data_IF_259903808658
#
_entry.id   IF_259903808658
#
_cell.length_a   1.000
_cell.length_b   1.000
_cell.length_c   1.000
_cell.angle_alpha   90.00
_cell.angle_beta   90.00
_cell.angle_gamma   90.00
#
_symmetry.space_group_name_H-M   'P 1'
#
loop_
_entity.id
_entity.type
_entity.pdbx_description
1 polymer ?
#
# COMPACT_ATOMS: atom_id res chain seq x y z
N UNK A 1 6.87 14.41 3.78
CA UNK A 1 5.76 13.82 4.37
C UNK A 1 6.59 13.32 5.44
N UNK A 2 5.41 12.68 6.28
CA UNK A 2 5.95 12.53 7.91
C UNK A 2 5.57 11.41 8.02
N UNK A 3 6.27 9.98 8.59
CA UNK A 3 5.75 9.22 9.09
C UNK A 3 4.77 8.99 10.07
N UNK A 4 3.63 8.23 10.30
CA UNK A 4 2.60 8.03 10.86
C UNK A 4 3.12 8.95 12.52
N UNK A 5 3.58 8.52 13.14
CA UNK A 5 4.27 9.45 14.85
C UNK A 5 4.08 10.45 14.56
N UNK A 6 4.95 11.07 13.38
CA UNK A 6 5.35 12.29 13.29
C UNK A 6 4.22 12.51 12.71
N UNK A 7 3.47 12.18 12.14
CA UNK A 7 2.07 12.99 10.77
C UNK A 7 1.20 12.94 11.71
N UNK A 8 0.86 12.24 12.70
CA UNK A 8 -0.22 12.39 13.79
C UNK A 8 0.03 13.46 14.68
N UNK A 9 1.35 13.72 14.72
CA UNK A 9 1.43 14.63 15.99
C UNK A 9 1.52 16.42 15.46
N UNK A 10 1.91 16.33 13.98
CA UNK A 10 1.59 17.24 13.03
C UNK A 10 0.48 18.06 12.58
N UNK A 11 -0.29 17.00 12.13
CA UNK A 11 -1.43 17.24 12.01
C UNK A 11 -2.56 16.92 12.64
N UNK A 12 -2.68 16.71 13.47
CA UNK A 12 -3.29 15.85 14.34
C UNK A 12 -4.93 15.42 14.05
N UNK A 13 -5.98 15.66 14.40
CA UNK A 13 -7.22 14.42 13.49
C UNK A 13 -7.42 14.92 12.44
N UNK A 14 -7.57 15.98 11.63
CA UNK A 14 -7.13 15.52 10.10
C UNK A 14 -5.93 14.48 9.15
N UNK A 15 -5.23 14.48 10.55
CA UNK A 15 -4.01 13.15 10.32
C UNK A 15 -4.90 11.81 10.49
N UNK A 16 -5.05 11.84 11.73
CA UNK A 16 -6.60 10.82 11.95
C UNK A 16 -7.23 10.09 10.62
N UNK A 17 -8.11 11.32 10.68
CA UNK A 17 -9.08 11.25 9.35
C UNK A 17 -7.82 10.28 8.00
N UNK A 18 -7.09 11.12 7.51
CA UNK A 18 -6.07 11.03 6.53
C UNK A 18 -5.90 9.12 6.86
N UNK A 19 -5.53 9.05 7.61
CA UNK A 19 -4.75 7.77 8.10
C UNK A 19 -6.52 6.53 7.84
N UNK A 20 -7.54 6.68 8.53
CA UNK A 20 -9.07 6.37 8.57
C UNK A 20 -9.19 6.02 7.06
N UNK A 21 -9.10 6.65 6.45
CA UNK A 21 -9.55 6.64 5.24
C UNK A 21 -8.71 6.07 4.19
N UNK A 22 -7.75 5.79 4.55
CA UNK A 22 -6.44 5.16 3.86
C UNK A 22 -6.83 3.17 4.01
N UNK A 23 -6.89 3.26 5.64
CA UNK A 23 -7.02 1.63 5.97
C UNK A 23 -8.29 1.11 5.12
N UNK A 24 -9.13 2.20 5.75
CA UNK A 24 -10.84 1.78 5.45
C UNK A 24 -10.78 1.17 3.35
N UNK A 25 -9.77 1.94 2.64
CA UNK A 25 -9.94 1.64 1.35
C UNK A 25 -9.16 0.31 1.34
N UNK A 26 -8.13 0.23 2.20
CA UNK A 26 -7.60 -1.45 1.47
C UNK A 26 -8.50 -1.86 2.14
N UNK A 27 -9.20 -2.33 3.50
CA UNK A 27 -10.46 -3.23 3.77
C UNK A 27 -11.60 -3.10 2.65
N UNK A 28 -12.10 -2.51 2.52
CA UNK A 28 -13.15 -1.83 1.45
C UNK A 28 -12.79 -2.57 -0.03
N UNK A 29 -11.94 -3.30 -0.29
CA UNK A 29 -11.54 -3.27 -1.43
C UNK A 29 -10.59 -4.85 -1.10
N UNK A 30 -10.28 -5.51 -0.43
CA UNK A 30 -10.15 -6.63 0.28
C UNK A 30 -8.50 -6.36 -0.23
N UNK A 31 -8.27 -5.72 -0.29
CA UNK A 31 -6.56 -5.38 -0.74
C UNK A 31 -5.56 -6.64 -0.07
N UNK A 32 -5.96 -6.89 1.04
CA UNK A 32 -5.00 -8.01 2.39
C UNK A 32 -5.67 -8.67 3.28
N UNK A 33 -5.99 -10.10 3.23
CA UNK A 33 -6.09 -11.05 4.49
C UNK A 33 -4.76 -11.45 5.44
N UNK A 34 -5.73 -11.15 6.57
CA UNK A 34 -4.18 -11.25 7.79
C UNK A 34 -4.31 -13.01 7.48
N UNK A 35 -3.09 -13.68 8.17
CA UNK A 35 -3.16 -14.77 7.90
C UNK A 35 -1.83 -14.86 9.73
N UNK A 36 -2.28 -16.44 10.06
CA UNK A 36 -1.89 -16.62 11.29
C UNK A 36 0.04 -16.63 11.44
N UNK A 37 0.35 -16.37 12.06
CA UNK A 37 2.08 -16.20 12.08
C UNK A 37 2.33 -17.78 12.19
N UNK A 38 1.83 -18.42 12.72
CA UNK A 38 2.33 -19.77 13.01
C UNK A 38 1.91 -20.90 11.71
N UNK A 39 1.34 -20.27 11.12
CA UNK A 39 1.21 -20.88 9.46
C UNK A 39 1.84 -20.53 8.27
N UNK A 40 2.74 -19.33 8.53
CA UNK A 40 3.88 -18.95 7.71
C UNK A 40 5.25 -20.20 7.75
N UNK A 41 5.50 -20.51 6.93
CA UNK A 41 7.28 -20.57 6.52
C UNK A 41 8.42 -19.75 7.03
N UNK A 42 9.50 -20.02 7.59
CA UNK A 42 10.21 -19.61 7.92
C UNK A 42 11.11 -18.91 6.65
N UNK A 43 10.86 -19.19 5.50
CA UNK A 43 11.45 -18.07 4.65
C UNK A 43 10.53 -16.86 4.25
N UNK A 44 9.28 -17.28 4.23
CA UNK A 44 7.65 -16.22 4.61
C UNK A 44 8.17 -15.67 5.54
N UNK A 45 8.32 -15.81 6.78
CA UNK A 45 9.00 -14.50 7.43
C UNK A 45 9.75 -13.83 7.46
N UNK A 46 11.34 -14.72 7.28
CA UNK A 46 12.40 -13.91 7.15
C UNK A 46 12.20 -12.31 5.75
N UNK A 47 11.27 -13.04 4.65
CA UNK A 47 10.95 -12.25 3.62
C UNK A 47 10.09 -11.33 3.69
N UNK A 48 8.88 -10.80 5.22
CA UNK A 48 7.94 -10.16 5.33
C UNK A 48 8.14 -8.63 5.91
N UNK A 49 7.83 -7.92 4.67
CA UNK A 49 8.24 -6.50 4.50
C UNK A 49 7.29 -5.61 5.12
N UNK A 50 7.81 -4.51 6.05
CA UNK A 50 6.93 -3.74 6.95
C UNK A 50 6.17 -2.90 6.54
N UNK A 51 4.58 -2.60 6.70
CA UNK A 51 3.95 -1.55 6.26
C UNK A 51 4.55 -0.57 6.81
N UNK A 52 4.62 1.18 6.11
CA UNK A 52 4.82 2.09 6.68
C UNK A 52 3.56 2.93 6.34
N UNK A 53 2.99 3.55 7.56
CA UNK A 53 2.13 4.70 6.63
C UNK A 53 2.41 6.52 6.74
N UNK A 54 2.56 7.04 6.07
CA UNK A 54 2.91 8.15 5.67
C UNK A 54 1.88 9.01 5.22
N UNK A 55 1.87 10.25 6.14
CA UNK A 55 1.43 11.27 5.85
C UNK A 55 2.15 12.64 5.23
N UNK A 56 1.33 13.58 4.24
CA UNK A 56 1.32 14.52 3.42
C UNK A 56 0.60 15.33 3.12
N UNK A 57 0.81 16.74 3.41
CA UNK A 57 -0.38 17.96 2.81
C UNK A 57 -0.41 18.27 1.24
N UNK A 58 -1.69 17.93 0.89
CA UNK A 58 -1.56 18.75 -0.95
C UNK A 58 -1.35 19.61 -0.53
N UNK A 59 -0.18 20.76 -1.70
CA UNK A 59 -0.16 21.95 -1.27
C UNK A 59 -1.52 22.64 -2.22
N UNK A 60 -2.23 22.06 -3.03
CA UNK A 60 -3.40 23.00 -3.97
C UNK A 60 -4.78 22.81 -2.77
N UNK A 61 -5.14 21.66 -2.36
CA UNK A 61 -6.13 21.38 -1.77
C UNK A 61 -5.85 21.34 0.09
N UNK A 62 -5.12 21.70 0.49
CA UNK A 62 -4.53 22.07 2.16
C UNK A 62 -5.54 20.59 2.42
N UNK A 63 -5.23 19.69 1.67
CA UNK A 63 -5.95 17.84 2.46
C UNK A 63 -4.64 17.17 2.90
N UNK A 64 -4.60 16.86 3.96
CA UNK A 64 -3.97 15.72 4.31
C UNK A 64 -3.92 14.27 3.79
N UNK A 65 -3.36 13.62 3.31
CA UNK A 65 -3.14 12.40 2.47
C UNK A 65 -2.41 11.46 3.29
N UNK A 66 -2.99 10.78 3.59
CA UNK A 66 -2.14 9.25 4.06
C UNK A 66 -1.86 8.23 2.96
N UNK A 67 -1.18 7.65 3.08
CA UNK A 67 -0.27 6.31 1.89
C UNK A 67 -0.13 5.04 2.90
N UNK A 68 -0.86 3.74 2.92
CA UNK A 68 -0.01 3.08 3.50
C UNK A 68 0.87 2.32 2.14
N UNK A 69 1.93 2.34 2.63
CA UNK A 69 3.12 1.58 2.05
C UNK A 69 4.23 0.58 2.19
N UNK A 70 4.14 -0.58 1.39
CA UNK A 70 4.86 -1.65 1.61
C UNK A 70 5.94 -1.33 1.48
N UNK A 71 7.27 -1.56 2.24
CA UNK A 71 8.89 -1.33 2.48
C UNK A 71 9.29 -1.79 1.05
N UNK A 72 9.89 -2.02 0.13
CA UNK A 72 10.28 -2.92 -0.60
C UNK A 72 11.74 -2.76 -0.82
N UNK A 73 12.24 -2.27 -0.05
CA UNK A 73 13.86 -1.99 0.10
C UNK A 73 14.51 -3.47 0.03
N UNK A 74 13.56 -3.74 0.87
CA UNK A 74 14.45 -5.35 0.88
C UNK A 74 14.24 -6.32 -0.32
N UNK A 75 13.36 -6.00 -1.34
CA UNK A 75 12.60 -7.47 -2.10
C UNK A 75 13.37 -7.46 -3.31
N UNK A 76 14.27 -6.45 -3.45
CA UNK A 76 15.42 -6.35 -4.81
C UNK A 76 16.22 -7.62 -4.93
N UNK A 77 16.42 -8.79 -3.54
CA UNK A 77 17.55 -9.86 -2.87
C UNK A 77 16.74 -10.78 -3.98
N UNK A 78 15.27 -11.42 -4.01
CA UNK A 78 14.44 -11.74 -4.12
C UNK A 78 13.18 -11.81 -5.54
N UNK A 79 13.31 -10.42 -5.83
CA UNK A 79 12.53 -10.26 -6.88
C UNK A 79 13.03 -10.28 -8.27
N UNK A 80 13.16 -11.05 -9.36
CA UNK A 80 13.27 -10.68 -10.22
C UNK A 80 13.45 -9.26 -11.18
N UNK A 81 14.39 -8.95 -11.79
CA UNK A 81 13.77 -7.96 -12.85
C UNK A 81 12.84 -8.01 -13.73
N UNK A 82 13.00 -9.43 -14.67
CA UNK A 82 11.82 -9.93 -15.27
C UNK A 82 10.36 -9.98 -14.40
N UNK A 83 10.49 -10.41 -13.33
CA UNK A 83 9.34 -9.92 -12.53
C UNK A 83 8.62 -8.66 -11.43
N UNK A 84 9.35 -8.12 -11.99
CA UNK A 84 9.33 -6.37 -11.64
C UNK A 84 8.74 -5.45 -12.81
N UNK A 85 9.37 -5.95 -14.02
CA UNK A 85 8.98 -5.33 -15.05
C UNK A 85 7.57 -5.60 -15.53
N UNK A 86 7.23 -3.63 -15.58
CA UNK A 86 5.21 -3.76 -16.14
C UNK A 86 5.76 -3.22 -17.79
N UNK A 87 5.65 -3.18 -18.63
CA UNK A 87 5.23 -2.92 -19.87
C UNK A 87 4.22 -1.36 -19.87
N UNK A 88 4.78 -0.45 -19.66
CA UNK A 88 4.53 1.35 -19.47
C UNK A 88 4.61 1.44 -20.53
N UNK A 89 3.71 2.12 -21.41
CA UNK A 89 4.07 3.15 -22.50
C UNK A 89 4.96 4.41 -21.89
N UNK A 90 5.57 4.51 -23.31
CA UNK A 90 6.92 5.40 -23.07
C UNK A 90 5.98 7.15 -23.03
N UNK A 91 6.65 7.48 -22.05
CA UNK A 91 6.01 9.01 -22.12
C UNK A 91 6.11 9.94 -23.45
N UNK A 92 7.03 9.43 -23.91
CA UNK A 92 7.45 10.43 -25.37
C UNK A 92 6.17 10.42 -26.33
N UNK A 93 5.58 9.15 -26.64
CA UNK A 93 4.39 8.06 -27.22
C UNK A 93 3.02 9.07 -27.20
N UNK A 94 3.30 9.02 -25.40
CA UNK A 94 1.74 9.67 -25.01
C UNK A 94 1.66 11.15 -24.86
N UNK A 95 2.58 12.07 -25.08
CA UNK A 95 2.93 13.49 -25.38
C UNK A 95 2.50 13.81 -26.61
N UNK A 96 3.32 12.87 -27.58
CA UNK A 96 3.40 13.28 -28.70
C UNK A 96 1.50 12.90 -29.46
N UNK A 97 0.85 11.88 -29.05
CA UNK A 97 -0.16 11.66 -29.11
C UNK A 97 -1.13 12.82 -28.62
N UNK A 98 -1.12 13.21 -27.89
CA UNK A 98 -1.66 14.25 -26.92
C UNK A 98 -1.94 15.72 -27.80
N UNK A 99 -0.43 15.81 -28.62
CA UNK A 99 -0.01 16.87 -29.39
C UNK A 99 -0.63 16.68 -30.50
N UNK A 100 -0.73 15.68 -31.25
CA UNK A 100 -1.71 15.73 -32.29
C UNK A 100 -2.93 15.60 -32.18
N UNK A 101 -3.65 15.01 -31.32
CA UNK A 101 -5.23 15.64 -30.70
C UNK A 101 -4.71 16.94 -30.51
N UNK A 102 -4.67 17.43 -30.00
CA UNK A 102 -4.76 19.16 -29.91
C UNK A 102 -5.02 19.84 -31.12
N UNK A 103 -3.32 19.33 -32.09
CA UNK A 103 -3.74 20.09 -33.04
C UNK A 103 -4.80 19.65 -34.16
N UNK A 104 -5.69 18.87 -34.09
CA UNK A 104 -6.34 18.60 -34.93
C UNK A 104 -7.93 18.63 -33.91
N UNK A 105 -7.72 19.33 -33.00
CA UNK A 105 -8.98 19.80 -32.32
C UNK A 105 -10.23 18.06 -31.93
N UNK A 106 -9.13 17.31 -31.56
CA UNK A 106 -10.16 15.81 -30.88
C UNK A 106 -10.60 16.16 -29.83
N UNK A 107 -11.65 15.37 -29.67
CA UNK A 107 -12.19 15.44 -28.07
C UNK A 107 -11.36 14.26 -27.57
N UNK A 108 -10.86 14.54 -26.03
CA UNK A 108 -10.04 14.01 -24.94
C UNK A 108 -10.95 13.93 -23.67
N UNK A 109 -10.75 12.76 -23.57
CA UNK A 109 -11.25 12.20 -21.91
C UNK A 109 -9.82 11.69 -21.07
N UNK A 110 -9.40 11.91 -20.08
CA UNK A 110 -8.29 11.79 -18.89
C UNK A 110 -9.23 11.24 -17.86
N UNK A 111 -9.02 10.28 -17.08
CA UNK A 111 -9.12 9.71 -15.88
C UNK A 111 -8.36 9.17 -14.51
N UNK A 112 -8.52 9.57 -13.55
CA UNK A 112 -7.40 9.22 -12.54
C UNK A 112 -8.15 8.23 -11.63
N UNK A 113 -7.52 6.93 -11.58
CA UNK A 113 -7.99 5.38 -11.34
C UNK A 113 -7.80 5.36 -9.60
N UNK A 114 -8.37 5.63 -8.68
CA UNK A 114 -7.80 5.66 -7.65
C UNK A 114 -7.42 4.47 -6.55
N UNK A 115 -6.04 4.30 -6.25
CA UNK A 115 -5.65 3.22 -5.57
C UNK A 115 -5.68 2.20 -6.62
N UNK A 116 -4.99 2.75 -7.90
CA UNK A 116 -5.03 1.17 -8.79
C UNK A 116 -4.73 0.19 -8.75
N UNK A 117 -2.95 0.39 -7.69
CA UNK A 117 -2.21 -0.85 -7.55
C UNK A 117 -3.37 -1.57 -7.07
N UNK A 118 -4.08 -1.56 -6.05
CA UNK A 118 -4.67 -2.57 -5.02
C UNK A 118 -5.97 -2.89 -5.29
N UNK A 119 -5.85 -3.10 -6.45
CA UNK A 119 -7.35 -3.38 -7.25
C UNK A 119 -6.64 -4.37 -8.43
N UNK A 120 -5.38 -4.43 -8.81
CA UNK A 120 -4.42 -5.63 -9.46
C UNK A 120 -4.43 -7.07 -9.16
N UNK A 121 -5.03 -7.80 -9.64
CA UNK A 121 -5.03 -9.28 -8.86
C UNK A 121 -3.37 -10.16 -8.97
N UNK A 122 -3.38 -10.16 -7.41
CA UNK A 122 -2.37 -10.90 -7.43
C UNK A 122 -2.10 -12.25 -7.22
N UNK A 123 -1.57 -13.10 -8.28
CA UNK A 123 -1.59 -14.32 -8.43
C UNK A 123 -1.33 -15.08 -7.20
N UNK A 124 -2.19 -15.94 -7.11
CA UNK A 124 -1.72 -17.37 -5.96
C UNK A 124 -0.51 -17.66 -5.73
N UNK A 125 0.22 -17.86 -5.02
CA UNK A 125 1.57 -18.55 -4.77
C UNK A 125 1.60 -19.91 -5.37
N UNK A 126 2.33 -20.67 -6.18
CA UNK A 126 2.00 -21.94 -6.79
C UNK A 126 2.93 -22.65 -5.44
N UNK A 127 2.41 -24.08 -5.63
CA UNK A 127 3.37 -25.09 -4.70
C UNK A 127 4.93 -25.03 -4.29
N UNK A 128 5.25 -24.68 -3.40
CA UNK A 128 7.42 -24.28 -3.18
C UNK A 128 6.97 -22.77 -3.59
N UNK A 129 6.40 -22.08 -3.70
CA UNK A 129 6.61 -20.56 -3.89
C UNK A 129 6.25 -19.84 -2.60
N UNK A 130 6.82 -18.72 -1.82
CA UNK A 130 7.16 -18.65 -0.92
C UNK A 130 5.96 -17.09 -1.41
N UNK A 131 4.83 -17.10 -0.46
CA UNK A 131 4.23 -16.06 -0.22
C UNK A 131 4.59 -14.37 -0.02
N UNK A 132 4.12 -13.25 -0.68
CA UNK A 132 5.05 -12.00 -0.14
C UNK A 132 3.80 -11.55 1.44
N UNK A 133 4.49 -11.71 2.22
CA UNK A 133 3.87 -11.01 3.55
C UNK A 133 4.07 -9.52 3.18
N UNK A 134 2.92 -9.00 4.11
CA UNK A 134 3.25 -7.03 4.80
C UNK A 134 3.31 -7.51 6.06
N UNK A 135 4.00 -6.97 6.87
CA UNK A 135 3.73 -6.94 8.33
C UNK A 135 3.29 -5.61 8.74
N UNK A 136 2.00 -5.40 9.53
CA UNK A 136 1.57 -4.25 9.98
C UNK A 136 1.81 -4.48 11.19
N UNK A 137 2.59 -3.20 11.89
CA UNK A 137 2.62 -2.95 13.28
C UNK A 137 3.20 -1.77 14.14
N UNK A 138 2.67 -1.57 15.65
CA UNK A 138 2.58 -0.34 16.06
C UNK A 138 0.58 0.20 16.35
N UNK A 139 0.77 1.38 16.14
CA UNK A 139 -0.18 1.97 16.38
C UNK A 139 -1.67 1.76 14.83
N UNK A 140 -1.20 1.77 13.70
CA UNK A 140 -1.83 0.41 12.58
C UNK A 140 -2.23 -0.69 12.74
N UNK A 141 -1.89 -1.48 14.03
CA UNK A 141 -2.39 -2.87 14.29
C UNK A 141 -3.68 -2.44 15.40
N UNK A 142 -3.42 -1.17 15.91
CA UNK A 142 -4.82 -1.06 16.69
C UNK A 142 -5.90 -0.14 16.00
N UNK A 143 -5.37 0.57 15.21
CA UNK A 143 -6.81 1.59 13.89
C UNK A 143 -6.99 0.38 13.62
N UNK A 144 -6.53 -0.79 13.19
CA UNK A 144 -6.75 -2.04 11.63
C UNK A 144 -8.11 -2.88 12.46
N UNK A 145 -7.35 -2.52 13.88
CA UNK A 145 -8.46 -3.53 14.80
C UNK A 145 -9.43 -2.90 15.25
N UNK A 146 -9.78 -1.57 15.27
CA UNK A 146 -11.11 -0.97 15.68
C UNK A 146 -11.95 -0.69 14.56
N UNK A 147 -11.15 -1.23 13.37
CA UNK A 147 -11.93 -0.94 11.98
C UNK A 147 -12.64 -2.53 11.51
N UNK A 148 -11.64 -3.49 11.95
CA UNK A 148 -12.09 -4.72 11.10
C UNK A 148 -11.66 -5.40 12.75
N UNK A 149 -12.30 -5.69 14.12
CA UNK A 149 -12.16 -6.48 14.99
C UNK A 149 -12.11 -7.94 15.10
N UNK A 150 -12.37 -8.60 13.71
CA UNK A 150 -11.90 -9.93 13.01
C UNK A 150 -10.63 -9.91 13.26
N UNK A 151 -9.69 -9.08 13.21
CA UNK A 151 -8.06 -9.38 12.62
C UNK A 151 -7.47 -9.50 14.11
N UNK A 152 -8.66 -9.37 15.37
CA UNK A 152 -7.81 -9.33 16.63
C UNK A 152 -6.85 -11.12 16.57
N UNK A 153 -7.43 -11.30 16.48
CA UNK A 153 -7.10 -13.12 16.01
C UNK A 153 -5.82 -13.68 16.10
N UNK A 154 -5.17 -12.33 15.06
CA UNK A 154 -3.74 -12.79 14.62
C UNK A 154 -2.73 -11.82 15.03
N UNK A 155 -3.29 -10.86 15.40
CA UNK A 155 -2.25 -10.33 16.60
C UNK A 155 -1.43 -11.08 16.89
N UNK A 156 -0.20 -10.77 17.24
CA UNK A 156 0.70 -11.28 17.98
C UNK A 156 1.85 -10.54 18.48
N UNK A 157 2.42 -10.89 19.68
CA UNK A 157 3.66 -9.93 19.84
C UNK A 157 4.90 -10.72 19.78
N UNK A 158 5.45 -10.10 19.22
CA UNK A 158 6.90 -9.95 18.69
C UNK A 158 8.18 -9.36 19.43
N UNK A 159 8.85 -9.23 20.35
CA UNK A 159 10.02 -8.07 20.28
C UNK A 159 9.08 -6.86 21.32
N UNK A 160 8.51 -7.32 22.11
CA UNK A 160 7.43 -6.01 22.46
C UNK A 160 6.43 -5.72 21.52
N UNK A 161 6.62 -5.36 20.29
CA UNK A 161 5.50 -5.07 19.76
C UNK A 161 4.58 -6.10 18.97
N UNK A 162 3.14 -5.00 18.96
CA UNK A 162 1.87 -5.95 18.69
C UNK A 162 2.16 -6.03 16.73
N UNK A 163 1.88 -6.86 15.97
CA UNK A 163 2.58 -7.22 14.99
C UNK A 163 1.16 -7.95 14.25
N UNK A 164 0.20 -8.13 12.90
CA UNK A 164 -0.35 -8.57 12.09
C UNK A 164 0.46 -9.06 10.97
#
# INVERSE_FOLDING_TARGET
>A
QYYINQGLKKFGDDGKDAVDKELRQMLLRDCFTPEFVKDMTASERKRAQSAMMLLAEKQFEKTIKGRLVYQGNGTREWLSREDTASPTALQGAITTTCVIDAHEGRDIMTMDMPNAFIQTYMPEAKEGEDRIYMKITGMMVQILIDMAPEYRKYVVLENGKRII
#
